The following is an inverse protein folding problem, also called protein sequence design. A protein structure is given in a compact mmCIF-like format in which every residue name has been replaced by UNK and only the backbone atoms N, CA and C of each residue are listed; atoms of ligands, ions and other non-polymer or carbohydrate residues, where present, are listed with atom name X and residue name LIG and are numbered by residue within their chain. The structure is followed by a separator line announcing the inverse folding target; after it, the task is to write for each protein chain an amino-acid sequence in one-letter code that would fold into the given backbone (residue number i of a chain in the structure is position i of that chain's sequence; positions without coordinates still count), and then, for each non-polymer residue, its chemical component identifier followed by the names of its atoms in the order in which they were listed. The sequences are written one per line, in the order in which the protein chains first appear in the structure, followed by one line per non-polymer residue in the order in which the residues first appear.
data_IF_128929681266
#
_entry.id   IF_128929681266
#
_cell.length_a   1.000
_cell.length_b   1.000
_cell.length_c   1.000
_cell.angle_alpha   90.00
_cell.angle_beta   90.00
_cell.angle_gamma   90.00
#
_symmetry.space_group_name_H-M   'P 1'
#
loop_
_entity.id
_entity.type
_entity.pdbx_description
1 polymer ?
#
# COMPACT_ATOMS: atom_id res chain seq x y z
N UNK A 1 4.21 14.73 29.51
CA UNK A 1 5.50 14.65 28.76
C UNK A 1 5.98 15.81 28.21
N UNK A 2 7.50 16.33 28.91
CA UNK A 2 7.76 17.50 28.18
C UNK A 2 7.92 17.26 26.43
N UNK A 3 7.52 18.81 25.90
CA UNK A 3 7.85 19.01 24.82
C UNK A 3 9.03 19.27 24.09
N UNK A 4 9.79 17.90 23.76
CA UNK A 4 10.88 18.15 23.38
C UNK A 4 11.27 19.14 21.88
N UNK A 5 11.87 20.59 22.24
CA UNK A 5 12.17 21.62 20.98
C UNK A 5 11.73 21.00 19.65
N UNK A 6 10.72 22.21 19.53
CA UNK A 6 10.48 22.59 18.20
C UNK A 6 10.85 23.49 17.57
N UNK A 7 12.01 23.54 16.36
CA UNK A 7 12.89 24.46 15.45
C UNK A 7 11.96 24.95 14.61
N UNK A 8 12.00 26.65 15.01
CA UNK A 8 11.10 27.19 14.67
C UNK A 8 11.91 27.77 13.05
N UNK A 9 12.21 27.13 12.21
CA UNK A 9 12.72 27.20 11.12
C UNK A 9 12.06 26.28 9.94
N UNK A 10 10.84 27.18 9.04
CA UNK A 10 9.97 26.35 8.49
C UNK A 10 10.44 26.10 7.04
N UNK A 11 10.80 25.45 6.02
CA UNK A 11 11.21 25.54 4.95
C UNK A 11 10.16 26.07 4.15
N UNK A 12 10.45 26.87 2.43
CA UNK A 12 9.73 27.62 2.05
C UNK A 12 8.61 26.41 1.04
N UNK A 13 8.94 25.08 0.98
CA UNK A 13 8.11 23.78 0.48
C UNK A 13 7.39 23.79 1.81
N UNK A 14 7.48 23.47 2.57
CA UNK A 14 6.64 23.09 4.14
C UNK A 14 5.47 23.72 3.91
N UNK A 15 5.74 25.24 3.36
CA UNK A 15 4.18 25.84 3.33
C UNK A 15 2.86 24.92 2.87
N UNK A 16 4.20 24.75 1.27
CA UNK A 16 2.30 23.68 0.49
C UNK A 16 2.63 22.44 1.15
N UNK A 17 3.00 21.54 1.84
CA UNK A 17 3.43 20.13 2.03
C UNK A 17 2.77 20.52 3.53
N UNK A 18 2.66 21.41 4.33
CA UNK A 18 2.50 21.09 5.54
C UNK A 18 0.50 19.99 5.84
N UNK A 19 0.16 20.48 4.94
CA UNK A 19 -1.56 19.70 4.83
C UNK A 19 -1.31 18.37 4.54
N UNK A 20 -0.25 18.05 3.91
CA UNK A 20 -0.01 16.42 3.86
C UNK A 20 0.59 15.39 5.08
N UNK A 21 1.17 15.89 6.00
CA UNK A 21 1.38 15.70 7.33
C UNK A 21 0.39 15.86 8.46
N UNK A 22 -0.86 16.56 8.53
CA UNK A 22 -1.68 17.80 9.58
C UNK A 22 -2.64 16.49 10.28
N UNK A 23 -2.92 15.55 9.37
CA UNK A 23 -3.54 13.96 9.72
C UNK A 23 -2.90 12.99 10.55
N UNK A 24 -1.40 12.86 10.98
CA UNK A 24 -0.94 12.51 11.52
C UNK A 24 -1.74 11.52 12.79
N UNK A 25 -2.07 10.24 13.33
CA UNK A 25 -2.85 9.68 14.07
C UNK A 25 -4.35 9.38 14.15
N UNK A 26 -4.60 10.63 12.55
CA UNK A 26 -6.23 10.07 12.51
C UNK A 26 -6.68 8.53 11.95
N UNK A 27 -7.39 7.76 12.75
CA UNK A 27 -7.88 6.78 11.54
C UNK A 27 -9.26 6.14 12.41
N UNK A 28 -9.68 5.72 11.03
CA UNK A 28 -11.02 5.03 10.96
C UNK A 28 -11.44 4.44 12.55
N UNK A 29 -12.88 4.57 12.97
CA UNK A 29 -12.53 3.17 14.07
C UNK A 29 -13.11 1.84 14.04
N UNK A 30 -13.24 0.79 14.55
CA UNK A 30 -13.25 -0.52 13.84
C UNK A 30 -12.59 -1.15 12.63
N UNK A 31 -13.04 -1.65 11.96
CA UNK A 31 -11.96 -2.60 10.91
C UNK A 31 -12.15 -1.46 9.86
N UNK A 32 -12.42 -0.64 9.74
CA UNK A 32 -12.55 0.43 8.42
C UNK A 32 -12.81 -0.09 7.01
N UNK A 33 -11.58 0.05 5.97
CA UNK A 33 -11.48 -0.86 5.11
C UNK A 33 -10.67 -1.96 4.92
N UNK A 34 -10.65 -2.46 6.44
CA UNK A 34 -9.38 -3.08 5.87
C UNK A 34 -10.43 -5.17 5.11
N UNK A 35 -11.85 -5.30 5.27
CA UNK A 35 -12.28 -6.17 4.55
C UNK A 35 -11.89 -5.97 3.46
N UNK A 36 -12.31 -5.00 2.65
CA UNK A 36 -11.98 -4.72 1.47
C UNK A 36 -10.28 -4.56 0.81
N UNK A 37 -9.77 -4.54 1.76
CA UNK A 37 -7.90 -4.60 1.43
C UNK A 37 -7.74 -5.94 1.55
N UNK A 38 -8.69 -6.65 2.46
CA UNK A 38 -8.01 -8.12 2.72
C UNK A 38 -8.49 -8.63 1.39
N UNK A 39 -9.87 -8.28 0.54
CA UNK A 39 -10.03 -8.70 -0.58
C UNK A 39 -9.11 -8.87 -1.85
N UNK A 40 -8.81 -7.29 -1.68
CA UNK A 40 -7.53 -6.72 -2.58
C UNK A 40 -6.34 -7.72 -3.12
N UNK A 41 -6.16 -8.30 -1.63
CA UNK A 41 -4.62 -8.91 -1.08
C UNK A 41 -5.20 -10.41 -1.60
N UNK A 42 -5.76 -10.83 -1.55
CA UNK A 42 -6.42 -11.95 -1.99
C UNK A 42 -5.90 -12.13 -3.26
N UNK A 43 -7.33 -11.25 -4.17
CA UNK A 43 -6.69 -10.92 -5.65
C UNK A 43 -5.07 -10.67 -6.21
N UNK A 44 -4.44 -10.17 -5.53
CA UNK A 44 -3.42 -9.43 -5.59
C UNK A 44 -2.46 -11.28 -5.57
N UNK A 45 -2.57 -12.02 -4.10
CA UNK A 45 -2.07 -13.23 -4.45
C UNK A 45 -2.67 -14.23 -4.84
N UNK A 46 -3.81 -14.58 -5.33
CA UNK A 46 -3.79 -15.01 -6.71
C UNK A 46 -3.36 -14.84 -8.17
N UNK A 47 -3.44 -13.26 -8.37
CA UNK A 47 -3.02 -12.67 -9.96
C UNK A 47 -0.57 -13.28 -9.63
N UNK A 48 -0.63 -13.55 -8.58
CA UNK A 48 0.71 -13.53 -8.41
C UNK A 48 1.36 -14.83 -8.49
N UNK A 49 0.54 -15.86 -7.67
CA UNK A 49 0.70 -17.36 -8.22
C UNK A 49 0.09 -17.73 -9.24
N UNK A 50 -0.66 -17.20 -10.09
CA UNK A 50 -1.00 -17.18 -11.47
C UNK A 50 0.25 -17.11 -12.60
N UNK A 51 0.73 -15.89 -12.23
CA UNK A 51 2.35 -15.48 -12.92
C UNK A 51 3.12 -16.52 -12.81
N UNK A 52 3.42 -16.59 -11.44
CA UNK A 52 4.26 -17.53 -10.57
C UNK A 52 4.00 -18.81 -11.27
N UNK A 53 2.73 -19.94 -11.53
CA UNK A 53 2.96 -21.13 -11.92
C UNK A 53 2.95 -21.01 -13.46
N UNK A 54 2.60 -20.01 -14.18
CA UNK A 54 2.95 -19.79 -15.49
C UNK A 54 4.31 -19.47 -15.94
N UNK A 55 4.98 -19.22 -15.81
CA UNK A 55 6.46 -19.02 -15.31
C UNK A 55 6.89 -20.33 -14.86
N UNK A 56 6.78 -21.04 -13.85
CA UNK A 56 7.18 -22.33 -14.06
C UNK A 56 6.43 -23.76 -14.35
N UNK A 57 5.43 -23.56 -15.49
CA UNK A 57 5.33 -24.32 -16.39
C UNK A 57 4.21 -25.68 -15.35
N UNK A 58 3.80 -25.09 -14.45
CA UNK A 58 2.81 -25.77 -13.20
C UNK A 58 1.30 -25.60 -14.38
N UNK A 59 1.26 -24.52 -14.31
CA UNK A 59 -0.35 -24.24 -15.56
C UNK A 59 0.24 -24.17 -16.58
N UNK A 60 -0.32 -24.81 -17.50
CA UNK A 60 0.29 -25.06 -19.34
C UNK A 60 -1.13 -24.38 -20.48
N UNK A 61 -0.82 -23.53 -20.66
CA UNK A 61 -2.32 -22.70 -21.79
C UNK A 61 -1.95 -23.15 -22.98
N UNK A 62 -2.99 -23.99 -23.23
CA UNK A 62 -3.15 -24.81 -24.70
C UNK A 62 -2.44 -22.98 -26.09
N UNK A 63 -2.92 -22.26 -25.67
CA UNK A 63 -2.34 -21.43 -26.77
C UNK A 63 -1.24 -20.07 -26.73
N UNK A 64 -0.64 -20.34 -25.35
CA UNK A 64 0.59 -19.43 -25.09
C UNK A 64 1.84 -20.36 -24.71
N UNK A 65 2.86 -20.19 -25.40
CA UNK A 65 3.84 -20.69 -24.92
C UNK A 65 4.52 -19.21 -24.32
N UNK A 66 5.70 -19.77 -23.36
CA UNK A 66 6.72 -18.96 -22.72
C UNK A 66 8.19 -18.69 -23.46
N UNK A 67 8.48 -19.87 -23.86
CA UNK A 67 9.69 -20.29 -24.98
C UNK A 67 10.11 -19.14 -26.34
#
# INVERSE_FOLDING_TARGET
MAQRYVSRKTAPIQYALRKLNSEAGRVSPGWGTAPIMAGLLVMLLVFILIILQLFNGTIVLSDFDIN
#
